data_IF_344886163347
#
_entry.id   IF_344886163347
#
_cell.length_a   1.000
_cell.length_b   1.000
_cell.length_c   1.000
_cell.angle_alpha   90.00
_cell.angle_beta   90.00
_cell.angle_gamma   90.00
#
_symmetry.space_group_name_H-M   'P 1'
#
loop_
_entity.id
_entity.type
_entity.pdbx_description
1 polymer ?
#
# COMPACT_ATOMS: atom_id res chain seq x y z
N UNK A 1 28.57 9.33 41.82
CA UNK A 1 28.42 8.89 40.66
C UNK A 1 26.90 9.98 40.53
N UNK A 2 27.48 11.10 39.50
CA UNK A 2 26.26 11.91 39.91
C UNK A 2 25.83 11.60 38.61
N UNK A 3 24.23 11.03 38.10
CA UNK A 3 23.33 11.32 37.18
C UNK A 3 22.75 12.11 36.74
N UNK A 4 23.17 12.59 35.80
CA UNK A 4 22.46 13.55 34.72
C UNK A 4 21.71 12.97 34.02
N UNK A 5 20.30 13.41 34.30
CA UNK A 5 18.94 13.44 33.60
C UNK A 5 19.10 14.87 32.50
N UNK A 6 19.15 14.65 31.35
CA UNK A 6 18.55 15.19 30.18
C UNK A 6 17.46 15.16 29.85
N UNK A 7 16.79 16.23 30.53
CA UNK A 7 15.39 16.68 29.75
C UNK A 7 15.07 17.29 28.55
N UNK A 8 15.52 16.73 27.39
CA UNK A 8 14.97 17.32 26.01
C UNK A 8 13.60 17.90 26.30
N UNK A 9 13.33 19.00 26.28
CA UNK A 9 11.71 19.37 25.73
C UNK A 9 11.50 19.73 24.33
N UNK A 10 10.83 18.64 24.15
CA UNK A 10 10.55 19.07 22.61
C UNK A 10 9.18 20.17 22.52
N UNK A 11 9.75 21.37 21.99
CA UNK A 11 8.40 22.39 21.37
C UNK A 11 8.28 21.84 19.95
N UNK A 12 6.77 21.26 20.02
CA UNK A 12 6.27 20.64 18.75
C UNK A 12 5.39 21.79 18.49
N UNK A 13 5.83 22.70 17.49
CA UNK A 13 5.66 23.62 16.92
C UNK A 13 4.30 22.77 15.87
N UNK A 14 2.80 23.13 16.05
CA UNK A 14 2.01 22.20 15.17
C UNK A 14 1.48 22.87 14.50
N UNK A 15 1.99 22.31 12.99
CA UNK A 15 1.78 23.03 11.90
C UNK A 15 -0.06 22.61 11.57
N UNK A 16 -0.83 23.56 11.64
CA UNK A 16 -2.57 23.09 11.34
C UNK A 16 -2.53 23.69 9.81
N UNK A 17 -2.55 22.42 8.99
CA UNK A 17 -2.90 22.80 7.46
C UNK A 17 -4.63 23.01 7.42
N UNK A 18 -4.81 24.07 7.39
CA UNK A 18 -6.14 24.30 7.05
C UNK A 18 -6.48 23.69 5.42
N UNK A 19 -7.15 22.53 5.11
CA UNK A 19 -7.35 22.02 3.89
C UNK A 19 -8.57 23.13 3.32
N UNK A 20 -8.54 23.76 2.23
CA UNK A 20 -9.02 24.57 1.57
C UNK A 20 -9.99 23.18 0.48
N UNK A 21 -10.79 23.00 0.67
CA UNK A 21 -11.42 22.47 -0.88
C UNK A 21 -12.06 23.71 -1.66
N UNK A 22 -10.95 23.33 -3.11
CA UNK A 22 -11.37 24.18 -3.65
C UNK A 22 -12.30 24.07 -4.51
N UNK A 23 -13.89 24.66 -4.82
CA UNK A 23 -15.01 24.67 -5.17
C UNK A 23 -15.26 24.78 -6.48
N UNK A 24 -14.41 23.97 -7.57
CA UNK A 24 -15.46 24.52 -8.68
C UNK A 24 -14.82 24.82 -9.96
N UNK A 25 -14.13 24.23 -10.66
CA UNK A 25 -13.63 24.12 -12.30
C UNK A 25 -15.53 23.63 -13.04
N UNK A 26 -15.20 24.73 -13.64
CA UNK A 26 -17.05 25.06 -14.23
C UNK A 26 -16.84 23.95 -15.49
N UNK A 27 -17.51 22.59 -15.64
CA UNK A 27 -17.56 21.43 -16.68
C UNK A 27 -18.19 22.76 -17.86
N UNK A 28 -17.32 22.46 -19.17
CA UNK A 28 -17.63 23.57 -20.50
C UNK A 28 -17.78 21.87 -21.39
N UNK A 29 -18.77 21.59 -21.23
CA UNK A 29 -19.52 21.22 -22.79
C UNK A 29 -19.23 21.91 -23.95
N UNK A 30 -18.64 21.23 -25.25
CA UNK A 30 -19.05 21.65 -26.41
C UNK A 30 -18.85 20.70 -27.61
N UNK A 31 -20.08 20.13 -28.59
CA UNK A 31 -20.25 19.49 -29.18
C UNK A 31 -19.20 19.23 -30.37
N UNK A 32 -19.20 18.50 -31.22
CA UNK A 32 -17.78 18.28 -32.28
C UNK A 32 -18.74 19.21 -33.45
N UNK A 33 -18.37 20.32 -33.73
CA UNK A 33 -18.77 20.78 -35.13
C UNK A 33 -17.33 20.17 -36.02
N UNK A 34 -17.35 20.00 -37.44
CA UNK A 34 -16.28 20.50 -38.07
C UNK A 34 -15.73 21.59 -38.62
N UNK A 35 -14.39 22.41 -38.48
CA UNK A 35 -13.84 23.32 -39.19
C UNK A 35 -12.43 22.93 -39.11
N UNK A 36 -11.93 23.69 -39.97
CA UNK A 36 -10.69 23.38 -40.66
C UNK A 36 -9.59 24.84 -40.01
N UNK A 37 -8.08 24.40 -39.79
CA UNK A 37 -7.07 25.20 -39.68
C UNK A 37 -6.94 26.12 -39.51
N UNK A 38 -6.52 26.59 -38.65
CA UNK A 38 -5.39 27.39 -37.56
C UNK A 38 -4.62 27.32 -36.73
N UNK A 39 -3.22 27.81 -37.41
CA UNK A 39 -2.13 27.63 -36.48
C UNK A 39 -1.77 28.46 -35.50
N UNK A 40 -2.04 27.82 -34.24
CA UNK A 40 -1.40 29.77 -32.79
C UNK A 40 -0.97 28.62 -32.23
N UNK A 41 -0.10 29.69 -31.61
CA UNK A 41 1.29 29.43 -30.97
C UNK A 41 0.73 29.21 -29.42
N UNK A 42 1.78 28.50 -29.09
CA UNK A 42 2.39 28.53 -27.54
C UNK A 42 1.64 29.18 -26.13
N UNK A 43 0.59 27.96 -26.28
CA UNK A 43 -0.26 27.95 -24.58
C UNK A 43 1.04 27.93 -23.29
N UNK A 44 1.57 28.57 -22.79
CA UNK A 44 2.34 27.98 -21.58
C UNK A 44 1.60 27.07 -20.60
N UNK A 45 1.74 25.46 -20.64
CA UNK A 45 1.25 25.08 -19.56
C UNK A 45 1.42 25.22 -17.94
N UNK A 46 0.13 26.04 -17.46
CA UNK A 46 0.39 26.35 -15.90
C UNK A 46 0.96 25.23 -15.41
N UNK A 47 2.16 25.82 -14.08
CA UNK A 47 2.88 25.48 -12.88
C UNK A 47 1.66 23.76 -12.47
N UNK A 48 2.27 22.46 -12.88
CA UNK A 48 1.82 21.50 -12.04
C UNK A 48 2.19 21.78 -10.39
N UNK A 49 0.91 22.07 -9.86
CA UNK A 49 1.19 21.81 -8.03
C UNK A 49 1.82 20.62 -8.07
N UNK A 50 3.08 20.86 -7.17
CA UNK A 50 3.19 19.42 -6.36
C UNK A 50 2.38 19.30 -5.55
N UNK A 51 2.42 17.71 -6.19
CA UNK A 51 0.89 16.71 -5.20
C UNK A 51 1.55 16.67 -3.80
N UNK A 52 0.60 17.52 -2.88
CA UNK A 52 0.81 16.96 -1.63
C UNK A 52 0.73 15.85 -0.93
N UNK A 53 1.68 14.96 -1.18
CA UNK A 53 2.06 13.98 0.16
C UNK A 53 2.13 14.12 1.01
N UNK A 54 1.60 13.33 2.38
CA UNK A 54 1.40 13.24 3.55
C UNK A 54 2.96 13.99 3.97
N UNK A 55 3.11 14.70 4.71
CA UNK A 55 3.95 15.42 6.07
C UNK A 55 5.06 16.07 5.75
N UNK A 56 5.31 15.91 4.70
CA UNK A 56 6.64 17.25 4.57
C UNK A 56 5.90 18.28 3.27
N UNK A 57 5.86 19.32 3.39
CA UNK A 57 6.35 20.45 2.72
C UNK A 57 7.46 20.59 1.59
N UNK A 58 7.55 19.60 0.43
CA UNK A 58 8.65 19.88 -0.25
C UNK A 58 8.76 20.96 -0.70
N UNK A 59 9.95 22.15 -0.07
CA UNK A 59 10.86 23.12 -0.94
C UNK A 59 12.10 22.49 -1.10
N UNK A 60 12.24 21.18 -0.95
CA UNK A 60 13.55 20.39 -1.23
C UNK A 60 14.36 20.84 0.22
N UNK A 61 15.14 19.93 0.44
CA UNK A 61 14.91 18.60 -0.33
C UNK A 61 14.34 17.50 0.33
N UNK A 62 13.14 16.09 -0.14
CA UNK A 62 12.94 15.06 0.11
C UNK A 62 13.88 14.68 0.81
N UNK A 63 13.42 13.94 2.24
CA UNK A 63 14.80 12.86 2.67
C UNK A 63 15.80 11.92 1.79
N UNK A 64 16.75 12.05 1.53
CA UNK A 64 17.49 11.33 0.99
C UNK A 64 18.33 9.87 1.17
N UNK A 65 19.01 9.03 0.38
CA UNK A 65 19.28 7.88 0.72
C UNK A 65 18.43 6.80 1.86
N UNK A 66 19.09 6.27 2.46
CA UNK A 66 17.71 5.18 3.74
C UNK A 66 17.18 6.04 4.47
N UNK A 67 17.03 7.67 4.53
CA UNK A 67 15.93 8.43 5.25
C UNK A 67 14.74 7.87 4.67
N UNK A 68 13.34 8.03 5.79
CA UNK A 68 12.40 8.29 5.58
C UNK A 68 11.69 9.63 6.17
N UNK A 69 10.22 10.40 5.73
CA UNK A 69 9.72 11.31 6.57
C UNK A 69 9.35 11.13 6.87
N UNK A 70 9.15 11.18 8.69
CA UNK A 70 8.47 10.95 9.72
C UNK A 70 8.20 12.31 10.55
N UNK A 71 7.08 13.24 10.66
CA UNK A 71 6.42 14.12 11.48
C UNK A 71 7.56 15.26 10.55
N UNK A 72 7.79 15.69 9.72
CA UNK A 72 8.87 16.76 8.85
C UNK A 72 10.09 16.11 9.44
N UNK A 73 10.44 15.07 10.14
CA UNK A 73 12.03 14.53 10.48
C UNK A 73 12.18 13.54 9.57
N UNK A 74 13.65 14.07 8.73
CA UNK A 74 14.26 13.00 8.24
C UNK A 74 14.99 11.60 9.27
N UNK A 75 14.38 10.75 9.29
CA UNK A 75 14.88 9.51 10.16
C UNK A 75 15.35 7.98 9.05
N UNK A 76 16.55 7.80 9.91
CA UNK A 76 16.73 6.21 9.24
C UNK A 76 15.13 4.86 8.94
N UNK A 77 15.13 4.54 7.94
CA UNK A 77 14.30 4.34 7.43
C UNK A 77 14.37 2.37 8.52
N UNK A 78 15.65 2.10 8.64
CA UNK A 78 15.93 0.78 9.22
C UNK A 78 16.17 0.63 10.68
N UNK A 79 15.92 -0.68 11.10
CA UNK A 79 16.04 -0.73 12.47
C UNK A 79 14.93 -0.17 13.81
N UNK A 80 13.79 -0.11 12.58
CA UNK A 80 12.31 0.67 13.46
C UNK A 80 11.11 -0.54 13.38
N UNK A 81 10.28 -0.47 14.19
CA UNK A 81 8.64 -0.93 13.90
C UNK A 81 7.96 -0.53 12.74
N UNK A 82 7.26 -1.23 11.95
CA UNK A 82 6.09 -0.70 11.04
C UNK A 82 5.26 -1.82 11.38
N UNK A 83 4.26 -1.65 10.84
CA UNK A 83 2.81 -1.66 11.06
C UNK A 83 2.77 -2.16 9.55
N UNK A 84 2.21 -3.21 8.98
CA UNK A 84 2.06 -3.94 8.00
C UNK A 84 0.36 -4.26 8.33
N UNK A 85 -0.97 -3.61 6.59
CA UNK A 85 -2.02 -3.72 6.84
C UNK A 85 -2.36 -4.02 5.53
N UNK A 86 -2.81 -5.15 5.96
CA UNK A 86 -3.90 -5.85 4.89
C UNK A 86 -5.05 -5.63 4.65
N UNK A 87 -5.78 -4.93 3.53
CA UNK A 87 -7.15 -3.99 3.68
C UNK A 87 -8.28 -5.02 2.75
N UNK A 88 -7.08 -5.80 1.09
CA UNK A 88 -8.07 -5.69 0.59
C UNK A 88 -7.39 -7.27 -0.68
N UNK A 89 -8.02 -8.24 -0.83
CA UNK A 89 -7.81 -9.08 -1.75
C UNK A 89 -9.16 -9.26 -2.98
N UNK A 90 -8.67 -9.20 -4.01
CA UNK A 90 -9.53 -9.75 -5.39
C UNK A 90 -8.76 -11.00 -6.14
N UNK A 91 -9.95 -11.93 -6.62
CA UNK A 91 -9.87 -13.15 -7.50
C UNK A 91 -10.04 -12.77 -8.55
N UNK A 92 -10.01 -13.66 -9.84
CA UNK A 92 -11.29 -14.17 -10.83
C UNK A 92 -12.11 -15.07 -10.74
N UNK A 93 -12.88 -15.67 -11.30
CA UNK A 93 -14.24 -16.29 -10.86
C UNK A 93 -13.67 -17.63 -11.15
N UNK A 94 -12.52 -18.00 -11.47
CA UNK A 94 -12.14 -19.42 -11.77
C UNK A 94 -10.43 -18.95 -11.05
N UNK A 95 -9.97 -20.17 -10.49
CA UNK A 95 -9.17 -20.72 -10.09
C UNK A 95 -7.77 -20.62 -11.18
N UNK A 96 -6.23 -20.26 -11.07
CA UNK A 96 -4.93 -20.21 -11.68
C UNK A 96 -5.02 -21.39 -12.84
N UNK A 97 -5.43 -22.44 -12.61
CA UNK A 97 -5.49 -23.51 -13.39
C UNK A 97 -6.75 -23.86 -14.77
N UNK A 98 -7.46 -22.73 -14.09
CA UNK A 98 -8.99 -22.37 -15.07
C UNK A 98 -9.98 -22.76 -14.45
N UNK A 99 -9.61 -23.67 -13.25
CA UNK A 99 -11.07 -24.77 -12.74
C UNK A 99 -11.61 -23.67 -11.99
N UNK A 100 -12.94 -24.19 -11.39
CA UNK A 100 -13.83 -23.32 -10.35
C UNK A 100 -13.00 -23.54 -9.24
N UNK A 101 -13.12 -22.65 -8.11
CA UNK A 101 -12.42 -22.73 -6.68
C UNK A 101 -12.71 -23.80 -5.66
N UNK A 102 -14.20 -24.07 -5.25
CA UNK A 102 -14.56 -25.25 -4.79
C UNK A 102 -15.28 -26.16 -5.70
N UNK A 103 -14.89 -27.47 -5.37
CA UNK A 103 -15.48 -28.60 -5.53
C UNK A 103 -16.40 -28.79 -6.81
N UNK A 104 -17.50 -28.32 -5.84
CA UNK A 104 -19.04 -28.51 -6.19
C UNK A 104 -19.18 -27.17 -7.27
N UNK A 105 -18.41 -26.30 -7.38
CA UNK A 105 -18.19 -24.73 -7.90
C UNK A 105 -18.83 -24.04 -6.68
N UNK A 106 -18.27 -22.63 -6.71
CA UNK A 106 -18.26 -21.41 -5.92
C UNK A 106 -17.59 -21.00 -5.98
N UNK A 107 -17.55 -19.44 -5.15
CA UNK A 107 -16.64 -18.59 -4.39
C UNK A 107 -15.50 -18.81 -3.75
N UNK A 108 -13.68 -18.54 -3.66
CA UNK A 108 -13.14 -19.10 -2.62
C UNK A 108 -13.76 -18.45 -1.42
N UNK A 109 -12.76 -19.05 -0.30
CA UNK A 109 -12.49 -18.69 1.01
C UNK A 109 -11.62 -18.06 1.24
N UNK A 110 -11.32 -16.79 0.29
CA UNK A 110 -10.17 -16.21 0.70
C UNK A 110 -9.48 -15.87 2.09
N UNK A 111 -8.21 -15.59 2.30
CA UNK A 111 -7.57 -15.48 3.26
C UNK A 111 -6.13 -14.89 2.81
N UNK A 112 -5.06 -14.06 3.71
CA UNK A 112 -3.98 -13.57 2.93
C UNK A 112 -3.11 -13.75 3.92
N UNK A 113 -1.95 -14.52 4.16
CA UNK A 113 -0.78 -14.87 4.78
C UNK A 113 0.85 -13.82 4.71
N UNK A 114 1.82 -13.21 5.43
CA UNK A 114 2.46 -12.00 5.53
C UNK A 114 3.49 -12.76 5.98
N UNK A 115 4.77 -12.96 5.27
CA UNK A 115 5.89 -13.23 5.78
C UNK A 115 6.74 -11.91 4.96
N UNK A 116 8.38 -11.55 6.04
CA UNK A 116 9.26 -10.72 5.96
C UNK A 116 10.26 -11.75 5.90
N UNK A 117 10.89 -11.65 5.14
CA UNK A 117 12.49 -12.76 4.96
C UNK A 117 12.06 -13.76 5.70
N UNK A 118 11.18 -14.53 4.32
CA UNK A 118 10.57 -15.28 4.75
C UNK A 118 10.34 -15.89 6.18
N UNK A 119 9.95 -14.79 7.07
CA UNK A 119 9.37 -14.98 8.56
C UNK A 119 7.99 -14.82 8.47
N UNK A 120 7.38 -15.76 9.16
CA UNK A 120 5.58 -15.53 9.53
C UNK A 120 5.48 -14.59 10.53
N UNK A 121 4.41 -13.63 9.60
CA UNK A 121 4.53 -12.13 10.93
C UNK A 121 2.94 -12.70 11.12
N UNK A 122 1.95 -13.19 10.27
CA UNK A 122 0.61 -13.36 10.52
C UNK A 122 0.11 -13.66 9.45
N UNK A 123 -1.60 -14.46 9.63
CA UNK A 123 -2.83 -14.43 8.59
C UNK A 123 -3.38 -13.50 8.70
N UNK A 124 -4.61 -13.31 8.15
CA UNK A 124 -5.82 -13.02 8.06
C UNK A 124 -6.75 -14.06 8.56
N UNK A 125 -7.87 -13.87 9.13
CA UNK A 125 -9.19 -14.88 9.00
C UNK A 125 -9.51 -15.00 7.43
N UNK A 126 -10.12 -16.02 7.67
CA UNK A 126 -11.01 -16.37 6.26
C UNK A 126 -11.98 -15.42 6.50
N UNK A 127 -12.32 -15.25 4.69
CA UNK A 127 -13.62 -14.66 4.01
C UNK A 127 -14.48 -15.78 3.21
N UNK A 128 -14.79 -16.30 3.84
CA UNK A 128 -15.94 -17.17 2.85
C UNK A 128 -16.81 -17.00 1.90
N UNK A 129 -16.23 -17.67 0.65
CA UNK A 129 -17.25 -17.71 -0.35
C UNK A 129 -17.47 -16.20 -1.10
N UNK A 130 -16.21 -15.88 -1.07
CA UNK A 130 -16.30 -14.37 -1.95
C UNK A 130 -15.25 -14.68 -2.73
N UNK A 131 -15.36 -13.31 -3.81
CA UNK A 131 -14.21 -13.25 -4.94
C UNK A 131 -13.65 -12.16 -5.07
N UNK A 132 -14.16 -11.15 -3.59
CA UNK A 132 -13.47 -9.91 -3.02
C UNK A 132 -13.45 -10.17 -1.48
N UNK A 133 -12.48 -9.65 -0.64
CA UNK A 133 -12.54 -9.99 0.61
C UNK A 133 -11.90 -8.57 1.36
N UNK A 134 -12.07 -7.74 2.19
CA UNK A 134 -12.49 -6.88 2.67
C UNK A 134 -11.31 -7.10 4.07
N UNK A 135 -10.32 -7.29 4.48
CA UNK A 135 -9.53 -7.76 5.88
C UNK A 135 -9.73 -6.85 7.28
N UNK A 136 -8.49 -5.64 6.72
CA UNK A 136 -8.59 -5.06 7.65
C UNK A 136 -7.99 -4.88 9.11
N UNK A 137 -6.71 -5.79 8.37
CA UNK A 137 -6.04 -6.37 9.32
C UNK A 137 -4.97 -6.40 9.26
N UNK A 138 -3.75 -5.26 10.77
CA UNK A 138 -2.36 -5.02 10.91
C UNK A 138 -1.62 -6.29 11.33
N UNK A 139 -0.37 -5.82 10.92
CA UNK A 139 0.86 -6.98 12.06
C UNK A 139 2.19 -5.75 12.51
N UNK A 140 2.80 -6.04 13.39
CA UNK A 140 3.80 -5.19 13.32
C UNK A 140 5.00 -5.72 13.40
N UNK A 141 6.05 -5.75 12.98
CA UNK A 141 7.50 -6.16 12.37
C UNK A 141 8.11 -4.94 12.40
N UNK A 142 9.22 -5.30 12.97
CA UNK A 142 10.84 -4.89 12.95
C UNK A 142 11.50 -5.55 12.12
N UNK A 143 11.50 -4.31 10.93
CA UNK A 143 12.30 -3.91 9.40
C UNK A 143 13.77 -3.76 9.90
N UNK A 144 15.11 -4.81 9.78
CA UNK A 144 15.87 -4.48 10.39
C UNK A 144 17.09 -4.25 8.91
N UNK A 145 16.81 -4.35 7.80
CA UNK A 145 17.61 -3.60 6.78
C UNK A 145 16.90 -3.80 5.66
N UNK A 146 17.90 -2.53 4.72
CA UNK A 146 17.18 -2.57 3.13
C UNK A 146 16.81 -4.03 2.21
N UNK A 147 16.20 -3.80 1.31
CA UNK A 147 16.11 -5.19 0.50
C UNK A 147 15.07 -6.30 1.35
N UNK A 148 14.92 -5.86 2.52
CA UNK A 148 13.92 -6.65 2.90
C UNK A 148 12.70 -7.19 2.58
N UNK A 149 12.44 -8.42 1.92
CA UNK A 149 11.50 -8.99 1.23
C UNK A 149 10.00 -9.18 2.15
N UNK A 150 9.35 -8.45 1.59
CA UNK A 150 7.91 -8.73 2.20
C UNK A 150 6.90 -9.59 1.29
N UNK A 151 6.45 -11.04 1.60
CA UNK A 151 5.85 -11.44 0.62
C UNK A 151 4.36 -11.55 1.39
N UNK A 152 3.13 -11.31 0.86
CA UNK A 152 1.64 -11.62 0.53
C UNK A 152 1.42 -12.90 -0.29
N UNK A 153 0.89 -13.78 0.51
CA UNK A 153 0.25 -15.01 -0.09
C UNK A 153 -0.99 -15.03 -0.33
N UNK A 154 -1.85 -15.07 -1.18
CA UNK A 154 -3.30 -14.73 -1.05
C UNK A 154 -3.84 -16.49 -1.43
N UNK A 155 -4.46 -17.12 -1.08
CA UNK A 155 -5.02 -18.47 -1.15
C UNK A 155 -6.47 -18.59 -0.68
N UNK A 156 -7.58 -19.39 -1.23
CA UNK A 156 -8.34 -20.35 -0.62
C UNK A 156 -7.98 -21.40 0.26
N UNK A 157 -9.14 -21.24 1.39
CA UNK A 157 -9.21 -22.36 2.26
C UNK A 157 -10.34 -23.17 2.07
N UNK A 158 -10.44 -24.65 1.47
CA UNK A 158 -11.25 -25.48 1.28
C UNK A 158 -11.70 -25.89 2.56
N UNK A 159 -11.37 -25.50 3.78
CA UNK A 159 -11.71 -26.26 5.04
C UNK A 159 -11.73 -27.40 5.24
N UNK A 160 -11.43 -28.08 4.63
CA UNK A 160 -11.37 -29.70 4.56
C UNK A 160 -10.07 -30.36 5.86
N UNK A 161 -10.58 -30.60 7.16
CA UNK A 161 -9.39 -30.81 8.02
C UNK A 161 -8.49 -32.10 7.87
N UNK A 162 -7.36 -31.44 7.60
CA UNK A 162 -6.52 -33.15 7.54
C UNK A 162 -6.12 -32.81 5.83
N UNK A 163 -6.59 -32.14 4.99
CA UNK A 163 -5.99 -31.80 3.52
C UNK A 163 -4.79 -30.89 3.52
N UNK A 164 -3.49 -31.62 3.72
CA UNK A 164 -2.30 -30.89 4.01
C UNK A 164 -2.43 -30.10 2.23
N UNK A 165 -3.26 -30.71 1.26
CA UNK A 165 -3.08 -29.41 0.49
C UNK A 165 -4.54 -28.34 0.15
N UNK A 166 -5.23 -28.97 1.16
CA UNK A 166 -6.51 -27.92 0.96
C UNK A 166 -6.28 -26.48 0.57
N UNK A 167 -5.70 -25.84 0.69
CA UNK A 167 -4.85 -24.72 0.50
C UNK A 167 -4.60 -24.27 -1.26
N UNK A 168 -5.55 -23.79 -2.29
CA UNK A 168 -5.61 -23.52 -3.41
C UNK A 168 -4.81 -22.22 -3.48
N UNK A 169 -4.02 -22.12 -3.49
CA UNK A 169 -2.50 -20.58 -4.05
C UNK A 169 -3.56 -19.65 -5.13
N UNK A 170 -3.92 -19.09 -4.81
CA UNK A 170 -4.34 -17.98 -6.18
C UNK A 170 -3.36 -17.30 -6.44
N UNK A 171 -2.97 -16.19 -5.86
CA UNK A 171 -1.30 -15.45 -6.08
C UNK A 171 -0.53 -15.07 -5.16
N UNK A 172 0.32 -14.54 -5.47
CA UNK A 172 1.09 -13.67 -4.59
C UNK A 172 2.22 -12.37 -4.94
N UNK A 173 2.28 -11.92 -3.61
CA UNK A 173 2.97 -10.32 -4.10
C UNK A 173 3.96 -10.73 -3.26
N UNK A 174 5.13 -9.79 -3.89
CA UNK A 174 6.14 -9.73 -3.00
C UNK A 174 7.00 -8.25 -3.31
N UNK A 175 7.48 -7.30 -2.45
CA UNK A 175 8.27 -6.28 -2.86
C UNK A 175 9.73 -6.06 -2.10
N UNK A 176 11.00 -6.14 -2.39
CA UNK A 176 11.51 -5.59 -2.31
C UNK A 176 12.16 -4.20 -1.78
N UNK A 177 11.73 -4.30 0.18
CA UNK A 177 11.85 -2.95 0.26
C UNK A 177 13.07 -1.84 0.45
N UNK A 178 12.86 -0.62 0.35
CA UNK A 178 13.73 0.31 0.57
C UNK A 178 12.95 2.02 0.94
N UNK A 179 13.87 2.95 0.88
CA UNK A 179 13.53 3.90 2.37
C UNK A 179 12.12 4.10 1.21
N UNK A 180 12.46 4.31 -0.63
CA UNK A 180 11.10 5.14 -1.29
C UNK A 180 9.94 4.05 -0.95
N UNK A 181 9.66 2.75 -0.87
CA UNK A 181 8.64 2.28 -0.78
C UNK A 181 7.84 2.20 0.74
N UNK A 182 8.87 2.36 1.50
CA UNK A 182 8.07 2.78 3.10
C UNK A 182 7.73 3.99 3.69
N UNK A 183 8.26 4.98 2.45
CA UNK A 183 8.04 6.36 2.34
C UNK A 183 6.51 6.48 1.67
N UNK A 184 6.06 5.67 0.61
CA UNK A 184 5.11 5.84 0.21
C UNK A 184 3.87 5.09 0.75
N UNK A 185 4.25 3.93 1.51
CA UNK A 185 3.45 3.18 2.25
C UNK A 185 2.69 2.38 1.24
N UNK A 186 2.19 2.68 0.04
CA UNK A 186 1.60 1.95 -0.52
C UNK A 186 1.88 0.46 -1.40
N UNK A 187 0.90 -0.74 -0.91
CA UNK A 187 1.41 -1.67 -1.20
C UNK A 187 1.00 -2.27 -2.18
N UNK A 188 0.60 -1.95 -3.29
CA UNK A 188 -0.59 -2.22 -4.44
C UNK A 188 0.36 -3.49 -5.49
N UNK A 189 -0.50 -4.55 -5.26
CA UNK A 189 -0.01 -5.69 -6.72
C UNK A 189 -1.11 -5.95 -7.48
N UNK A 190 -1.20 -5.76 -8.81
CA UNK A 190 -2.41 -6.21 -9.46
C UNK A 190 -1.83 -7.09 -10.69
N UNK A 191 -2.74 -8.60 -11.59
CA UNK A 191 -2.46 -8.94 -12.41
C UNK A 191 -3.61 -9.61 -12.60
N UNK A 192 -3.32 -10.87 -13.89
CA UNK A 192 -4.68 -11.51 -13.82
C UNK A 192 -5.07 -12.80 -13.06
N UNK A 193 -4.38 -12.84 -12.26
CA UNK A 193 -5.02 -13.97 -10.94
C UNK A 193 -5.56 -12.97 -9.63
N UNK A 194 -5.35 -11.39 -9.99
CA UNK A 194 -6.14 -11.07 -9.01
C UNK A 194 -5.15 -9.40 -8.63
N UNK A 195 -5.90 -8.85 -7.78
CA UNK A 195 -5.27 -7.38 -7.02
C UNK A 195 -5.19 -7.50 -5.70
N UNK A 196 -4.05 -7.21 -5.01
CA UNK A 196 -4.01 -7.40 -3.44
C UNK A 196 -3.45 -5.58 -3.10
N UNK A 197 -4.12 -4.97 -2.40
CA UNK A 197 -4.44 -4.03 -1.07
C UNK A 197 -3.82 -3.82 0.06
N UNK A 198 -2.63 -3.45 0.72
CA UNK A 198 -1.24 -3.44 1.45
C UNK A 198 -1.40 -1.97 1.47
N UNK A 199 -0.76 -1.65 2.90
CA UNK A 199 0.07 -0.47 3.15
C UNK A 199 1.24 -0.69 4.28
N UNK A 200 1.80 -0.58 3.99
CA UNK A 200 3.35 -0.12 5.63
C UNK A 200 3.48 1.15 5.97
N UNK A 201 3.62 1.36 7.00
CA UNK A 201 3.68 2.75 7.87
C UNK A 201 4.79 2.52 8.82
N UNK A 202 5.51 3.38 9.14
CA UNK A 202 6.25 3.33 9.87
C UNK A 202 5.30 4.05 11.82
N UNK A 203 6.33 3.37 12.59
CA UNK A 203 5.89 3.30 14.06
C UNK A 203 6.55 4.47 15.16
#
# INVERSE_FOLDING_TARGET
MKNLFFTALFLATACTSEYTMDPGAPDVGTDASADAGSADAGASSPDATPATLRGCVFTEPACSGENICIENECVPAWNRDYRIWVYRAEVPTHNPDGFDWDATGGAPDLYVSVKINDTWIGQTDTVMNQFSADFDVSYVSIITAPDALVLFYVADNDGIPGDSGGYEHAFSCDWNLSADVVDDGDLICSGALGTLRAKIEPL
#
